data_IF_370665564116
#
_entry.id   IF_370665564116
#
_cell.length_a   1.000
_cell.length_b   1.000
_cell.length_c   1.000
_cell.angle_alpha   90.00
_cell.angle_beta   90.00
_cell.angle_gamma   90.00
#
_symmetry.space_group_name_H-M   'P 1'
#
loop_
_entity.id
_entity.type
_entity.pdbx_description
1 polymer ?
#
# COMPACT_ATOMS: atom_id res chain seq x y z
N UNK A 1 -2.74 -25.40 4.47
CA UNK A 1 -2.08 -24.23 4.35
C UNK A 1 -3.00 -23.31 4.56
N UNK A 2 -2.40 -22.43 5.04
CA UNK A 2 -3.09 -21.31 5.47
C UNK A 2 -3.22 -20.35 4.16
N UNK A 3 -4.33 -19.92 3.89
CA UNK A 3 -4.57 -18.72 2.82
C UNK A 3 -5.71 -18.10 2.78
N UNK A 4 -6.09 -16.97 2.16
CA UNK A 4 -6.81 -15.76 2.41
C UNK A 4 -7.79 -15.16 1.22
N UNK A 5 -9.11 -14.93 0.42
CA UNK A 5 -8.73 -14.39 -0.37
C UNK A 5 -9.49 -12.97 -0.26
N UNK A 6 -10.04 -12.28 -1.43
CA UNK A 6 -10.21 -10.80 -1.12
C UNK A 6 -11.52 -10.69 -0.37
N UNK A 7 -12.35 -12.01 -0.55
CA UNK A 7 -13.49 -12.09 -0.06
C UNK A 7 -13.65 -12.74 1.64
N UNK A 8 -12.60 -13.30 2.13
CA UNK A 8 -12.13 -13.59 3.38
C UNK A 8 -11.29 -13.19 4.42
N UNK A 9 -11.06 -12.10 3.53
CA UNK A 9 -10.30 -11.56 4.54
C UNK A 9 -10.80 -10.71 6.43
N UNK A 10 -10.07 -10.68 7.54
CA UNK A 10 -10.47 -10.49 8.67
C UNK A 10 -10.90 -9.13 8.90
N UNK A 11 -10.00 -7.98 8.14
CA UNK A 11 -10.17 -7.02 8.59
C UNK A 11 -10.88 -6.33 7.30
N UNK A 12 -11.68 -5.25 7.10
CA UNK A 12 -11.67 -4.54 6.37
C UNK A 12 -12.09 -2.79 6.57
N UNK A 13 -11.21 -1.98 5.69
CA UNK A 13 -11.36 -0.86 6.29
C UNK A 13 -11.44 0.50 5.14
N UNK A 14 -12.76 1.19 4.99
CA UNK A 14 -13.26 1.76 3.56
C UNK A 14 -12.91 3.18 3.84
N UNK A 15 -11.78 3.99 3.17
CA UNK A 15 -11.45 5.10 3.61
C UNK A 15 -12.38 6.18 2.30
N UNK A 16 -13.42 5.54 1.79
CA UNK A 16 -14.04 5.92 -0.02
C UNK A 16 -13.23 5.93 -0.86
N UNK A 17 -11.90 7.01 -0.58
CA UNK A 17 -10.92 6.37 -2.04
C UNK A 17 -10.57 4.69 -2.11
N UNK A 18 -10.09 4.92 -0.99
CA UNK A 18 -9.49 3.08 -1.13
C UNK A 18 -9.89 2.20 -0.19
N UNK A 19 -10.45 1.30 -0.70
CA UNK A 19 -10.69 0.09 -0.06
C UNK A 19 -10.06 -1.00 0.02
N UNK A 20 -9.07 -1.02 1.66
CA UNK A 20 -8.30 -1.88 2.47
C UNK A 20 -9.10 -2.95 3.22
N UNK A 21 -8.70 -4.71 2.63
CA UNK A 21 -8.98 -5.77 2.96
C UNK A 21 -7.61 -6.38 3.78
N UNK A 22 -7.65 -6.36 5.17
CA UNK A 22 -6.28 -7.33 5.39
C UNK A 22 -6.51 -8.95 6.70
N UNK A 23 -5.62 -9.61 6.15
CA UNK A 23 -5.39 -10.58 6.87
C UNK A 23 -4.06 -11.04 7.16
N UNK A 24 -3.51 -11.45 8.56
CA UNK A 24 -2.29 -12.13 8.98
C UNK A 24 -2.11 -13.19 8.20
N UNK A 25 -1.42 -13.95 7.91
CA UNK A 25 -0.52 -15.08 7.61
C UNK A 25 0.79 -15.31 7.94
N UNK A 26 1.10 -15.64 8.90
CA UNK A 26 2.33 -16.28 9.36
C UNK A 26 3.58 -14.94 9.44
N UNK A 27 3.15 -13.74 10.50
CA UNK A 27 3.93 -12.53 10.43
C UNK A 27 4.03 -12.26 9.27
N UNK A 28 3.20 -11.94 8.09
CA UNK A 28 3.48 -10.99 7.43
C UNK A 28 1.54 -10.96 7.20
N UNK A 29 0.92 -9.37 6.72
CA UNK A 29 -0.07 -9.41 6.66
C UNK A 29 -0.14 -9.15 4.90
N UNK A 30 -1.33 -9.91 4.84
CA UNK A 30 -1.90 -9.55 3.58
C UNK A 30 -2.86 -8.88 2.73
N UNK A 31 -2.61 -7.80 2.08
CA UNK A 31 -3.71 -6.51 1.60
C UNK A 31 -4.43 -6.92 0.36
N UNK A 32 -5.25 -7.04 0.26
CA UNK A 32 -6.10 -6.51 -0.82
C UNK A 32 -6.68 -5.09 -0.99
N UNK A 33 -5.81 -4.27 -1.84
CA UNK A 33 -5.95 -2.86 -2.18
C UNK A 33 -6.62 -2.23 -3.45
N UNK A 34 -7.99 -1.64 -3.21
CA UNK A 34 -8.81 -1.38 -4.22
C UNK A 34 -8.63 0.36 -4.16
N UNK A 35 -8.08 0.91 -5.40
CA UNK A 35 -8.53 2.28 -5.36
C UNK A 35 -9.84 2.97 -6.40
N UNK A 36 -10.88 3.45 -5.65
CA UNK A 36 -11.89 3.76 -6.32
C UNK A 36 -11.50 4.87 -7.53
N UNK A 37 -10.70 5.99 -6.68
CA UNK A 37 -10.26 7.16 -7.60
C UNK A 37 -9.09 7.05 -7.58
N UNK A 38 -8.04 8.31 -8.70
CA UNK A 38 -7.24 8.31 -8.55
C UNK A 38 -6.95 9.48 -6.81
N UNK A 39 -5.33 8.34 -6.70
CA UNK A 39 -5.14 8.81 -5.38
C UNK A 39 -3.87 9.22 -5.49
N UNK A 40 -3.19 10.73 -4.89
CA UNK A 40 -2.01 11.13 -4.78
C UNK A 40 -2.12 11.26 -3.18
N UNK A 41 -0.82 10.45 -2.69
CA UNK A 41 -0.86 10.36 -1.18
C UNK A 41 0.64 10.95 -0.79
N UNK A 42 1.35 11.64 -1.76
CA UNK A 42 2.37 12.34 -1.24
C UNK A 42 2.27 13.43 -0.17
N UNK A 43 0.92 13.85 0.18
CA UNK A 43 1.21 14.63 1.29
C UNK A 43 0.82 14.09 2.55
N UNK A 44 0.60 12.99 2.73
CA UNK A 44 0.35 12.32 3.56
C UNK A 44 1.80 11.67 4.05
N UNK A 45 2.59 11.07 3.16
CA UNK A 45 3.72 11.02 2.99
C UNK A 45 4.48 11.18 3.52
N UNK A 46 4.82 13.02 2.88
CA UNK A 46 5.33 13.72 3.56
C UNK A 46 5.61 14.43 4.80
N UNK A 47 4.76 13.79 5.52
CA UNK A 47 4.00 13.75 6.88
C UNK A 47 5.33 12.64 8.02
N UNK A 48 5.67 11.64 6.94
CA UNK A 48 6.50 10.77 7.66
C UNK A 48 7.54 10.90 7.76
N UNK A 49 8.31 10.76 8.76
CA UNK A 49 10.02 10.66 9.03
C UNK A 49 10.45 10.27 7.21
N UNK A 50 11.69 10.87 6.85
CA UNK A 50 12.00 11.01 5.59
C UNK A 50 11.02 10.88 4.12
N UNK A 51 9.76 11.01 4.50
CA UNK A 51 8.57 10.71 3.72
C UNK A 51 8.76 9.88 2.70
N UNK A 52 8.49 8.58 3.09
CA UNK A 52 9.08 7.39 2.54
C UNK A 52 8.29 5.93 3.55
N UNK A 53 7.67 5.11 2.36
CA UNK A 53 7.22 3.95 3.77
C UNK A 53 8.20 3.26 4.19
N UNK A 54 8.90 2.87 4.80
CA UNK A 54 9.58 1.87 5.56
C UNK A 54 9.67 0.19 5.68
N UNK A 55 8.54 0.15 5.75
CA UNK A 55 7.88 -1.29 4.98
C UNK A 55 8.38 -1.80 3.65
N UNK A 56 9.22 -2.85 3.16
CA UNK A 56 9.26 -4.00 2.16
C UNK A 56 7.76 -4.38 2.13
N UNK A 57 7.32 -4.43 0.38
CA UNK A 57 5.76 -5.12 0.01
C UNK A 57 6.87 -5.91 -1.44
N UNK A 58 5.82 -7.17 -1.37
CA UNK A 58 6.09 -8.10 -2.33
C UNK A 58 4.23 -8.05 -2.57
N UNK A 59 4.40 -7.61 -4.30
CA UNK A 59 3.20 -7.96 -4.32
C UNK A 59 2.71 -7.99 -6.14
N UNK A 60 0.88 -8.28 -6.57
CA UNK A 60 0.97 -8.46 -7.54
C UNK A 60 -0.19 -7.42 -8.27
N UNK A 61 -0.17 -6.76 -9.06
CA UNK A 61 -0.96 -5.80 -9.61
C UNK A 61 -1.96 -6.38 -10.70
N UNK A 62 -3.47 -6.64 -10.13
CA UNK A 62 -4.49 -7.17 -10.84
C UNK A 62 -5.12 -6.05 -11.88
N UNK A 63 -5.13 -4.85 -11.88
CA UNK A 63 -5.48 -3.87 -12.30
C UNK A 63 -5.20 -2.59 -11.89
N UNK A 64 -5.32 -1.76 -12.90
CA UNK A 64 -4.14 -0.17 -13.18
C UNK A 64 -2.95 -0.21 -13.02
N UNK A 65 -2.92 1.00 -12.31
CA UNK A 65 -1.46 1.74 -12.16
C UNK A 65 -1.12 2.17 -11.31
N UNK A 66 0.12 1.70 -10.58
CA UNK A 66 0.72 2.89 -9.74
C UNK A 66 2.54 3.28 -9.85
N UNK A 67 2.45 4.45 -8.99
CA UNK A 67 3.14 4.93 -9.50
C UNK A 67 4.05 5.23 -8.57
N UNK A 68 5.36 4.80 -8.68
CA UNK A 68 6.66 4.77 -7.38
C UNK A 68 7.12 5.77 -7.63
N UNK A 69 8.54 6.10 -6.55
CA UNK A 69 9.66 6.46 -6.30
C UNK A 69 10.43 5.79 -5.47
N UNK A 70 11.71 6.19 -5.82
CA UNK A 70 12.50 5.38 -4.98
C UNK A 70 13.90 6.57 -4.25
N UNK A 71 14.21 5.80 -3.23
CA UNK A 71 14.84 7.04 -2.58
C UNK A 71 16.29 7.67 -3.36
N UNK A 72 16.62 7.17 -3.99
CA UNK A 72 18.05 7.63 -4.98
C UNK A 72 17.03 8.13 -6.55
N UNK A 73 15.60 8.82 -6.03
CA UNK A 73 15.36 9.72 -6.88
C UNK A 73 14.55 8.55 -8.35
N UNK A 74 14.80 7.86 -8.52
CA UNK A 74 14.25 6.62 -9.43
C UNK A 74 13.10 6.58 -9.57
N UNK A 75 12.31 6.71 -10.42
CA UNK A 75 10.73 6.44 -11.08
C UNK A 75 10.72 5.47 -11.35
N UNK A 76 9.18 4.56 -10.95
CA UNK A 76 8.66 3.57 -11.89
C UNK A 76 7.31 3.27 -11.86
N UNK A 77 7.14 2.74 -12.71
CA UNK A 77 5.20 2.35 -12.98
C UNK A 77 4.98 0.84 -12.73
N UNK A 78 4.35 0.27 -12.35
CA UNK A 78 3.78 -0.89 -11.88
C UNK A 78 2.88 -1.12 -12.12
N UNK A 79 2.31 -1.81 -13.53
CA UNK A 79 1.20 -2.14 -14.46
C UNK A 79 0.78 -3.30 -14.26
N UNK A 80 -1.03 -2.93 -14.34
CA UNK A 80 -1.61 -4.35 -14.02
C UNK A 80 -0.76 -5.60 -15.15
N UNK A 81 -0.83 -6.79 -14.19
CA UNK A 81 -0.29 -8.28 -15.02
C UNK A 81 1.31 -8.32 -14.36
N UNK A 82 1.42 -6.79 -13.69
CA UNK A 82 3.06 -6.98 -12.82
C UNK A 82 3.08 -7.54 -11.86
N UNK A 83 3.96 -8.54 -11.33
CA UNK A 83 4.42 -8.97 -10.14
C UNK A 83 6.00 -8.00 -9.54
N UNK A 84 5.71 -7.22 -8.38
CA UNK A 84 6.64 -5.85 -7.60
C UNK A 84 7.38 -6.85 -6.56
N UNK A 85 8.86 -5.83 -6.34
CA UNK A 85 9.12 -5.95 -4.97
C UNK A 85 9.34 -4.34 -4.76
N UNK A 86 8.90 -3.81 -3.82
CA UNK A 86 8.94 -2.62 -3.35
C UNK A 86 9.87 -2.72 -1.91
N UNK A 87 11.35 -2.03 -2.23
CA UNK A 87 12.04 -2.12 -0.80
C UNK A 87 12.11 -1.16 -0.08
N UNK A 88 12.08 -1.27 1.02
CA UNK A 88 11.80 -0.02 2.12
C UNK A 88 12.84 1.08 1.29
N UNK A 89 11.59 2.56 1.67
CA UNK A 89 12.37 3.44 1.02
C UNK A 89 11.67 4.01 -0.14
N UNK A 90 10.95 3.46 -0.67
CA UNK A 90 9.88 3.69 -1.74
C UNK A 90 8.72 4.50 -1.47
N UNK A 91 8.30 5.21 -2.17
CA UNK A 91 6.94 6.00 -2.21
C UNK A 91 5.86 5.91 -3.05
N UNK A 92 4.90 5.15 -3.11
CA UNK A 92 3.63 5.11 -4.23
C UNK A 92 3.36 6.58 -4.17
N UNK A 93 3.37 7.12 -5.25
CA UNK A 93 2.63 8.74 -4.93
C UNK A 93 1.71 8.78 -5.73
N UNK A 94 1.56 7.52 -6.53
CA UNK A 94 -0.37 7.99 -7.21
C UNK A 94 -0.74 6.84 -7.33
N UNK A 95 -1.92 6.38 -7.49
CA UNK A 95 -2.31 5.28 -7.69
C UNK A 95 -3.14 5.57 -8.60
N UNK A 96 -3.80 4.53 -9.67
CA UNK A 96 -4.62 5.48 -10.77
C UNK A 96 -5.58 4.95 -10.10
N UNK A 97 -7.31 5.64 -10.72
CA UNK A 97 -8.55 5.00 -10.60
C UNK A 97 -8.59 3.40 -10.77
N UNK A 98 -9.45 2.89 -10.25
CA UNK A 98 -9.17 1.25 -10.64
C UNK A 98 -8.19 -0.01 -10.34
N UNK A 99 -7.69 0.81 -9.83
CA UNK A 99 -5.86 -0.03 -9.25
C UNK A 99 -6.51 -1.26 -8.21
N UNK A 100 -6.64 -2.04 -8.46
CA UNK A 100 -6.31 -3.35 -7.47
C UNK A 100 -5.53 -3.97 -7.12
N UNK A 101 -4.89 -4.18 -6.21
CA UNK A 101 -3.31 -4.83 -6.02
C UNK A 101 -3.51 -5.66 -4.66
N UNK A 102 -2.91 -7.31 -5.09
CA UNK A 102 -2.35 -7.63 -3.71
C UNK A 102 -0.99 -7.50 -3.15
N UNK A 103 -0.66 -7.04 -1.51
CA UNK A 103 0.45 -7.05 -1.29
C UNK A 103 0.59 -7.89 0.24
N UNK A 104 2.08 -8.28 -0.02
CA UNK A 104 2.40 -8.91 1.36
C UNK A 104 3.39 -8.35 2.09
N UNK A 105 3.24 -8.24 3.37
CA UNK A 105 4.10 -6.76 4.25
C UNK A 105 4.07 -7.82 5.18
N UNK A 106 5.60 -7.66 5.86
CA UNK A 106 5.84 -8.04 7.19
C UNK A 106 5.18 -7.01 8.12
N UNK A 107 4.31 -7.71 9.05
CA UNK A 107 3.60 -7.44 10.15
C UNK A 107 4.09 -6.17 11.21
N UNK A 108 5.50 -5.97 11.64
CA UNK A 108 5.69 -5.05 12.29
C UNK A 108 5.60 -4.31 11.83
N UNK A 109 6.45 -4.07 10.70
CA UNK A 109 7.06 -2.88 9.90
C UNK A 109 5.82 -1.84 9.30
N UNK A 110 4.94 -2.89 8.51
CA UNK A 110 3.69 -2.61 8.41
C UNK A 110 2.79 -1.92 9.17
N UNK A 111 2.88 -2.01 10.51
CA UNK A 111 2.21 -1.41 11.68
C UNK A 111 2.61 -0.51 12.66
N UNK A 112 3.93 -0.19 12.06
CA UNK A 112 4.17 1.37 12.16
C UNK A 112 3.94 2.16 11.06
N UNK A 113 4.30 2.05 9.97
CA UNK A 113 3.81 2.75 9.42
C UNK A 113 2.01 3.03 8.96
N UNK A 114 1.53 1.95 9.45
CA UNK A 114 0.13 2.63 9.22
C UNK A 114 -0.13 3.33 10.11
N UNK A 115 0.19 3.56 11.35
CA UNK A 115 0.07 4.27 12.83
C UNK A 115 0.08 5.53 12.24
N UNK A 116 1.35 5.50 11.76
CA UNK A 116 2.25 7.16 11.14
C UNK A 116 1.27 7.82 9.86
N UNK A 117 0.34 6.62 9.07
CA UNK A 117 -0.19 7.06 7.83
C UNK A 117 -1.55 7.99 9.34
N UNK A 118 -2.36 6.97 9.27
CA UNK A 118 -3.40 7.12 10.50
C UNK A 118 -3.16 8.59 11.37
N UNK A 119 -1.84 8.57 11.96
CA UNK A 119 -1.72 10.03 12.48
C UNK A 119 -1.95 11.04 11.70
N UNK A 120 -0.96 11.23 10.51
CA UNK A 120 -1.00 12.08 9.65
C UNK A 120 -2.58 12.68 8.59
N UNK A 121 -3.38 11.56 8.63
CA UNK A 121 -4.62 11.50 8.24
C UNK A 121 -5.42 12.30 9.06
N UNK A 122 -5.16 12.08 10.24
CA UNK A 122 -6.00 12.73 11.61
C UNK A 122 -5.50 14.41 11.69
N UNK A 123 -4.31 14.83 11.49
CA UNK A 123 -3.64 15.96 11.70
C UNK A 123 -4.45 16.84 10.16
N UNK A 124 -5.16 16.61 9.23
CA UNK A 124 -5.22 16.99 8.15
C UNK A 124 -6.22 18.26 8.23
N UNK A 125 -6.89 18.75 7.98
CA UNK A 125 -7.87 19.63 8.57
C UNK A 125 -9.70 18.77 7.27
#
# INVERSE_FOLDING_TARGET
MPRVSKDSTEKSSDYGAVLERTSELDDHTVSFVTFREDSDITGILASLKERKCICPHWGYLFSGRVHVEYDDGRRDVVDAGDAFYAPAGHTVWRAESGTEMLMFSPTGPLAEVTAAITAAMQRQP
#
